data_IF_047571619480
#
_entry.id   IF_047571619480
#
_cell.length_a   1.000
_cell.length_b   1.000
_cell.length_c   1.000
_cell.angle_alpha   90.00
_cell.angle_beta   90.00
_cell.angle_gamma   90.00
#
_symmetry.space_group_name_H-M   'P 1'
#
loop_
_entity.id
_entity.type
_entity.pdbx_description
1 polymer ?
#
# COMPACT_ATOMS: atom_id res chain seq x y z
N UNK A 1 11.06 24.69 1.40
CA UNK A 1 9.48 23.70 1.22
C UNK A 1 8.38 23.23 1.85
N UNK A 2 7.49 23.73 1.60
CA UNK A 2 6.11 22.57 2.28
C UNK A 2 5.74 21.56 2.28
N UNK A 3 6.13 21.28 3.52
CA UNK A 3 5.95 19.43 3.77
C UNK A 3 4.39 19.71 4.51
N UNK A 4 3.82 18.95 3.85
CA UNK A 4 2.16 18.22 4.23
C UNK A 4 1.96 16.82 4.14
N UNK A 5 1.83 15.86 5.34
CA UNK A 5 1.19 14.47 5.59
C UNK A 5 -0.43 14.74 5.59
N UNK A 6 -0.64 13.70 4.69
CA UNK A 6 -1.97 13.31 4.48
C UNK A 6 -2.12 11.88 4.81
N UNK A 7 -3.28 11.17 5.56
CA UNK A 7 -3.20 9.87 5.71
C UNK A 7 -4.46 9.50 4.16
N UNK A 8 -4.48 8.44 3.52
CA UNK A 8 -5.25 8.08 3.13
C UNK A 8 -5.53 6.14 2.72
N UNK A 9 -6.76 6.56 3.12
CA UNK A 9 -6.47 4.61 2.52
C UNK A 9 -6.91 4.07 1.27
N UNK A 10 -5.95 2.93 1.05
CA UNK A 10 -5.76 3.21 -0.14
C UNK A 10 -6.31 1.27 -0.53
N UNK A 11 -7.25 0.93 -1.33
CA UNK A 11 -7.56 -0.61 -2.15
C UNK A 11 -6.16 -1.29 -3.03
N UNK A 12 -5.61 -1.93 -2.53
CA UNK A 12 -4.87 -3.17 -3.35
C UNK A 12 -5.33 -4.26 -3.99
N UNK A 13 -5.30 -4.32 -5.50
CA UNK A 13 -6.33 -5.41 -6.01
C UNK A 13 -4.56 -6.47 -6.64
N UNK A 14 -4.97 -7.43 -5.69
CA UNK A 14 -3.86 -8.54 -5.87
C UNK A 14 -3.69 -9.43 -6.68
N UNK A 15 -3.28 -9.48 -7.94
CA UNK A 15 -3.85 -10.88 -8.92
C UNK A 15 -2.60 -11.71 -9.39
N UNK A 16 -2.58 -13.04 -8.86
CA UNK A 16 -1.46 -13.81 -9.07
C UNK A 16 -1.63 -15.76 -10.33
N UNK A 17 -1.80 -14.86 -11.29
CA UNK A 17 -2.28 -16.00 -12.36
C UNK A 17 -1.32 -17.51 -12.03
N UNK A 18 0.01 -17.69 -11.43
CA UNK A 18 0.83 -18.79 -11.64
C UNK A 18 0.46 -19.26 -9.28
N UNK A 19 -0.33 -18.74 -9.31
CA UNK A 19 -1.16 -19.70 -7.81
C UNK A 19 -2.24 -20.07 -7.66
N UNK A 20 -2.80 -21.14 -6.82
CA UNK A 20 -4.20 -21.30 -6.98
C UNK A 20 -4.88 -20.51 -5.92
N UNK A 21 -4.33 -19.82 -5.10
CA UNK A 21 -4.48 -19.37 -3.69
C UNK A 21 -3.77 -18.26 -3.53
N UNK A 22 -4.23 -16.80 -3.21
CA UNK A 22 -3.07 -16.09 -1.99
C UNK A 22 -3.05 -15.59 -0.96
N UNK A 23 -2.36 -16.49 -0.23
CA UNK A 23 -2.48 -16.62 1.24
C UNK A 23 -2.30 -15.46 2.36
N UNK A 24 -3.02 -15.36 3.49
CA UNK A 24 -2.66 -14.07 3.98
C UNK A 24 -0.83 -13.96 4.58
N UNK A 25 -0.61 -15.08 4.30
CA UNK A 25 1.12 -14.90 4.36
C UNK A 25 1.62 -13.92 3.36
N UNK A 26 1.07 -14.44 1.91
CA UNK A 26 1.33 -13.69 0.65
C UNK A 26 1.20 -11.99 0.81
N UNK A 27 0.06 -11.87 1.33
CA UNK A 27 -0.18 -10.35 1.92
C UNK A 27 0.20 -10.11 2.47
N UNK A 28 0.75 -10.61 3.75
CA UNK A 28 1.85 -9.60 4.97
C UNK A 28 2.93 -9.11 4.41
N UNK A 29 3.94 -10.72 3.37
CA UNK A 29 5.00 -10.40 2.42
C UNK A 29 4.63 -9.07 1.57
N UNK A 30 3.74 -9.27 0.67
CA UNK A 30 3.32 -7.84 0.06
C UNK A 30 3.13 -6.42 0.62
N UNK A 31 2.30 -6.66 1.66
CA UNK A 31 2.44 -4.88 2.35
C UNK A 31 3.63 -4.53 3.40
N UNK A 32 4.46 -5.57 3.67
CA UNK A 32 5.22 -5.17 4.57
C UNK A 32 6.43 -5.08 3.62
N UNK A 33 7.22 -5.64 2.46
CA UNK A 33 8.06 -5.70 1.71
C UNK A 33 7.73 -4.99 0.23
N UNK A 34 6.81 -4.79 -0.39
CA UNK A 34 6.48 -3.85 -1.27
C UNK A 34 7.05 -2.22 -1.09
N UNK A 35 7.62 -2.05 -1.50
CA UNK A 35 8.11 -0.30 -1.44
C UNK A 35 6.77 0.52 -2.21
N UNK A 36 6.00 0.54 -1.83
CA UNK A 36 4.56 1.32 -2.58
C UNK A 36 5.29 2.79 -3.31
N UNK A 37 5.28 2.99 -3.98
CA UNK A 37 5.97 4.52 -4.52
C UNK A 37 4.74 5.07 -5.46
N UNK A 38 4.01 6.28 -4.84
CA UNK A 38 3.44 7.43 -6.14
C UNK A 38 4.57 8.11 -6.72
N UNK A 39 3.51 7.93 -8.12
CA UNK A 39 4.15 8.68 -9.29
C UNK A 39 4.29 10.23 -8.28
N UNK A 40 5.34 11.22 -8.27
CA UNK A 40 5.49 12.57 -7.98
C UNK A 40 3.97 13.59 -9.12
N UNK A 41 3.68 14.12 -8.75
CA UNK A 41 2.74 15.01 -9.32
C UNK A 41 3.13 16.45 -9.35
N UNK A 42 3.82 16.81 -10.79
CA UNK A 42 4.38 17.71 -11.15
C UNK A 42 5.25 18.63 -10.29
N UNK A 43 5.36 19.26 -9.81
CA UNK A 43 6.78 19.80 -8.80
C UNK A 43 6.14 19.33 -7.29
N UNK A 44 5.76 18.49 -7.09
CA UNK A 44 5.38 17.42 -5.46
C UNK A 44 6.05 15.99 -5.60
N UNK A 45 7.15 16.45 -4.59
CA UNK A 45 7.71 14.61 -4.84
C UNK A 45 6.54 14.27 -3.26
N UNK A 46 6.52 13.29 -4.06
CA UNK A 46 5.25 12.54 -3.29
C UNK A 46 6.07 10.88 -2.29
N UNK A 47 6.11 11.10 -1.07
CA UNK A 47 6.71 10.14 -0.33
C UNK A 47 5.99 8.80 0.25
N UNK A 48 5.81 7.81 0.37
CA UNK A 48 4.91 7.00 0.84
C UNK A 48 5.27 5.98 2.04
N UNK A 49 4.05 5.96 2.76
CA UNK A 49 4.71 4.59 3.74
C UNK A 49 3.27 4.31 4.14
N UNK A 50 3.49 3.42 4.47
CA UNK A 50 2.42 2.12 5.02
C UNK A 50 2.35 1.95 6.57
N UNK A 51 1.74 3.45 7.35
CA UNK A 51 1.24 3.15 8.41
C UNK A 51 0.50 2.19 9.36
N UNK A 52 -0.33 1.34 8.66
CA UNK A 52 -1.11 0.51 8.94
C UNK A 52 -1.84 -0.80 8.21
N UNK A 53 -2.15 -1.82 8.55
CA UNK A 53 -3.51 -2.59 7.84
C UNK A 53 -4.75 -2.48 8.32
N UNK A 54 -6.08 -2.14 7.70
CA UNK A 54 -6.72 -1.77 7.87
C UNK A 54 -7.40 -3.13 7.55
N UNK A 55 -7.77 -4.17 8.84
CA UNK A 55 -8.25 -5.04 8.60
C UNK A 55 -9.47 -4.76 9.33
N UNK A 56 -10.75 -5.91 8.04
CA UNK A 56 -12.14 -5.48 7.69
C UNK A 56 -13.07 -6.16 9.33
N UNK A 57 -12.29 -6.40 10.56
CA UNK A 57 -12.74 -6.59 11.52
C UNK A 57 -12.96 -5.43 12.40
N UNK A 58 -12.56 -3.82 11.61
CA UNK A 58 -12.35 -2.54 12.65
C UNK A 58 -13.85 -1.87 12.15
N UNK A 59 -15.16 -2.27 11.93
CA UNK A 59 -15.65 -0.72 11.38
C UNK A 59 -17.32 -1.33 12.11
#
# INVERSE_FOLDING_TARGET
>A
MATRTVYLTVRLDIDNPQVGEITDEDIDVIVSEVDYEFKNYGDYAIDTEICGRNDEDGL
#
